data_IF_176583829971
#
_entry.id   IF_176583829971
#
_cell.length_a   1.000
_cell.length_b   1.000
_cell.length_c   1.000
_cell.angle_alpha   90.00
_cell.angle_beta   90.00
_cell.angle_gamma   90.00
#
_symmetry.space_group_name_H-M   'P 1'
#
loop_
_entity.id
_entity.type
_entity.pdbx_description
1 polymer ?
#
# COMPACT_ATOMS: atom_id res chain seq x y z
N UNK A 1 -17.55 -18.63 8.36
CA UNK A 1 -17.77 -16.90 8.07
C UNK A 1 -19.36 -16.86 8.67
N UNK A 2 -18.54 -15.91 9.61
CA UNK A 2 -20.29 -15.81 10.79
C UNK A 2 -21.55 -15.28 9.64
N UNK A 3 -22.50 -16.15 9.49
CA UNK A 3 -24.17 -16.01 9.21
C UNK A 3 -24.15 -13.98 8.70
N UNK A 4 -24.89 -13.23 7.53
CA UNK A 4 -24.96 -12.28 7.57
C UNK A 4 -24.18 -11.21 7.26
N UNK A 5 -22.85 -11.97 7.23
CA UNK A 5 -22.16 -11.18 6.01
C UNK A 5 -21.86 -10.85 4.68
N UNK A 6 -21.66 -9.86 4.75
CA UNK A 6 -21.84 -8.82 3.50
C UNK A 6 -20.62 -8.36 2.48
N UNK A 7 -20.92 -7.90 1.24
CA UNK A 7 -19.62 -7.46 0.30
C UNK A 7 -18.77 -6.44 1.07
N UNK A 8 -18.78 -6.01 2.60
CA UNK A 8 -18.33 -4.70 3.17
C UNK A 8 -16.88 -6.19 3.50
N UNK A 9 -17.45 -7.32 3.95
CA UNK A 9 -16.37 -8.02 4.29
C UNK A 9 -14.78 -8.60 2.95
N UNK A 10 -15.13 -8.28 1.77
CA UNK A 10 -14.63 -8.37 0.44
C UNK A 10 -13.39 -7.57 0.06
N UNK A 11 -13.66 -6.13 1.11
CA UNK A 11 -12.39 -5.22 0.87
C UNK A 11 -10.85 -5.54 1.02
N UNK A 12 -11.01 -6.58 2.09
CA UNK A 12 -9.31 -7.04 2.40
C UNK A 12 -9.41 -7.74 1.04
N UNK A 13 -10.28 -8.37 0.59
CA UNK A 13 -9.53 -9.26 -0.42
C UNK A 13 -9.49 -8.27 -2.10
N UNK A 14 -10.25 -7.28 -1.93
CA UNK A 14 -10.22 -6.41 -3.10
C UNK A 14 -8.71 -5.66 -2.82
N UNK A 15 -8.56 -4.95 -1.74
CA UNK A 15 -7.41 -4.48 -1.39
C UNK A 15 -6.48 -5.29 -2.03
N UNK A 16 -5.99 -6.69 -1.38
CA UNK A 16 -4.85 -7.65 -1.98
C UNK A 16 -4.61 -7.74 -3.49
N UNK A 17 -6.23 -7.89 -4.07
CA UNK A 17 -5.72 -7.94 -5.22
C UNK A 17 -5.71 -6.97 -6.15
N UNK A 18 -5.88 -5.41 -5.85
CA UNK A 18 -5.55 -4.16 -5.89
C UNK A 18 -3.91 -4.42 -6.01
N UNK A 19 -3.20 -4.81 -4.63
CA UNK A 19 -1.74 -4.69 -4.45
C UNK A 19 -0.88 -6.01 -5.86
N UNK A 20 -1.10 -6.91 -5.60
CA UNK A 20 -0.71 -8.01 -6.62
C UNK A 20 -1.03 -6.97 -7.92
N UNK A 21 -1.98 -6.72 -8.43
CA UNK A 21 -2.59 -5.86 -9.87
C UNK A 21 -1.58 -4.56 -9.89
N UNK A 22 -0.80 -4.26 -8.90
CA UNK A 22 0.51 -3.25 -9.02
C UNK A 22 1.73 -4.15 -9.34
N UNK A 23 2.23 -5.18 -8.75
CA UNK A 23 3.29 -5.85 -9.12
C UNK A 23 3.56 -6.22 -10.83
N UNK A 24 2.34 -6.60 -11.55
CA UNK A 24 3.12 -6.74 -12.66
C UNK A 24 3.07 -6.03 -13.73
N UNK A 25 2.53 -5.22 -13.41
CA UNK A 25 2.95 -3.98 -14.70
C UNK A 25 3.62 -3.03 -13.73
N UNK A 26 4.42 -2.71 -12.02
CA UNK A 26 5.43 -2.43 -11.74
C UNK A 26 6.61 -2.87 -12.99
N UNK A 27 6.56 -4.52 -12.64
CA UNK A 27 7.87 -5.42 -13.43
C UNK A 27 8.06 -4.82 -14.59
N UNK A 28 7.04 -4.69 -15.48
CA UNK A 28 6.99 -4.11 -17.23
C UNK A 28 7.65 -2.73 -17.18
N UNK A 29 7.03 -2.20 -16.52
CA UNK A 29 7.60 -0.47 -16.08
C UNK A 29 8.95 -0.91 -15.65
N UNK A 30 9.86 -1.43 -14.61
CA UNK A 30 10.70 -1.83 -14.57
C UNK A 30 12.18 -2.09 -15.86
N UNK A 31 11.45 -2.94 -16.78
CA UNK A 31 12.06 -3.37 -17.83
C UNK A 31 12.54 -2.32 -18.16
N UNK A 32 11.99 -0.92 -18.42
CA UNK A 32 12.29 0.35 -19.62
C UNK A 32 12.42 1.19 -19.01
N UNK A 33 12.09 1.86 -17.34
CA UNK A 33 12.34 2.40 -16.86
C UNK A 33 14.14 3.14 -16.18
N UNK A 34 14.90 3.91 -16.69
CA UNK A 34 15.73 3.65 -16.59
C UNK A 34 16.34 5.20 -15.45
N UNK A 35 16.47 4.83 -13.99
CA UNK A 35 16.67 5.76 -12.97
C UNK A 35 18.02 6.29 -12.82
N UNK A 36 18.00 7.49 -13.69
CA UNK A 36 19.22 8.51 -13.71
C UNK A 36 18.15 9.85 -13.85
N UNK A 37 18.87 10.85 -13.29
CA UNK A 37 18.36 11.84 -13.55
C UNK A 37 18.18 12.69 -14.91
N UNK A 38 19.35 12.34 -15.41
CA UNK A 38 19.21 13.09 -17.11
C UNK A 38 18.66 11.94 -17.95
N UNK A 39 18.20 10.59 -17.66
CA UNK A 39 17.14 10.06 -18.68
C UNK A 39 15.53 9.43 -18.00
N UNK A 40 15.30 9.55 -16.73
CA UNK A 40 14.24 9.10 -15.74
C UNK A 40 12.87 9.69 -16.62
N UNK A 41 13.13 11.43 -17.02
CA UNK A 41 11.77 11.65 -17.42
C UNK A 41 11.58 10.95 -19.00
N UNK A 42 12.81 10.99 -19.76
CA UNK A 42 12.43 10.76 -21.25
C UNK A 42 12.27 9.17 -21.07
N UNK A 43 12.59 8.54 -20.16
CA UNK A 43 12.25 6.87 -20.29
C UNK A 43 11.29 6.38 -19.42
N UNK A 44 10.75 7.78 -19.25
CA UNK A 44 9.15 7.59 -18.57
C UNK A 44 8.41 7.58 -19.86
N UNK A 45 8.16 9.04 -20.57
CA UNK A 45 7.91 9.60 -21.63
C UNK A 45 7.50 8.64 -22.73
N UNK A 46 9.06 7.64 -23.03
CA UNK A 46 8.82 6.83 -24.35
C UNK A 46 7.77 5.38 -23.56
N UNK A 47 8.05 5.21 -22.12
CA UNK A 47 7.48 3.94 -22.19
C UNK A 47 5.82 4.28 -22.61
N UNK A 48 5.44 5.70 -22.31
CA UNK A 48 4.02 6.10 -22.83
C UNK A 48 3.67 6.13 -24.07
N UNK A 49 4.64 6.41 -25.00
CA UNK A 49 4.40 7.03 -26.57
C UNK A 49 4.97 5.93 -27.78
N UNK A 50 6.07 5.21 -26.89
CA UNK A 50 6.78 4.54 -28.40
C UNK A 50 6.94 2.70 -27.69
N UNK A 51 6.53 2.30 -26.22
CA UNK A 51 6.62 1.07 -26.20
C UNK A 51 5.07 0.81 -26.71
N UNK A 52 5.09 -0.96 -26.91
CA UNK A 52 3.55 -1.55 -27.22
C UNK A 52 2.97 -2.12 -25.85
N UNK A 53 1.92 -1.59 -25.92
CA UNK A 53 1.11 -1.39 -24.68
C UNK A 53 1.73 -0.30 -23.39
N UNK A 54 2.45 -0.13 -23.76
CA UNK A 54 2.80 0.96 -22.54
C UNK A 54 2.48 2.25 -21.82
N UNK A 55 1.77 2.48 -22.66
CA UNK A 55 0.49 3.91 -21.77
C UNK A 55 -0.12 3.15 -21.27
N UNK A 56 -0.92 1.69 -22.08
CA UNK A 56 -1.90 0.76 -21.04
C UNK A 56 -1.34 0.76 -19.74
N UNK A 57 -0.11 -0.14 -19.45
CA UNK A 57 0.28 -0.34 -18.48
C UNK A 57 0.46 0.42 -17.54
N UNK A 58 1.47 1.36 -18.05
CA UNK A 58 1.63 2.78 -17.40
C UNK A 58 0.23 3.27 -16.41
N UNK A 59 -0.72 3.31 -17.53
CA UNK A 59 -2.11 3.54 -16.97
C UNK A 59 -3.08 2.92 -15.76
N UNK A 60 -2.93 2.13 -15.98
CA UNK A 60 -3.02 0.62 -15.31
C UNK A 60 -2.31 0.99 -13.45
N UNK A 61 -1.02 0.82 -14.08
CA UNK A 61 -0.05 1.02 -12.58
C UNK A 61 -0.44 2.13 -11.59
N UNK A 62 -0.97 3.47 -12.25
CA UNK A 62 -0.88 5.22 -12.03
C UNK A 62 -2.39 4.71 -11.03
N UNK A 63 -3.63 4.34 -12.23
CA UNK A 63 -4.84 3.97 -11.75
C UNK A 63 -4.84 3.14 -10.19
N UNK A 64 -4.27 2.09 -10.47
CA UNK A 64 -4.54 1.03 -9.80
C UNK A 64 -3.88 1.57 -8.22
N UNK A 65 -2.73 2.24 -8.54
CA UNK A 65 -2.62 2.87 -6.88
C UNK A 65 -3.24 3.48 -6.12
N UNK A 66 -4.24 4.45 -6.87
CA UNK A 66 -5.31 4.98 -6.40
C UNK A 66 -6.34 4.51 -5.90
N UNK A 67 -6.41 3.77 -7.08
CA UNK A 67 -7.53 2.54 -6.70
C UNK A 67 -7.82 1.78 -5.11
N UNK A 68 -5.90 1.26 -4.85
CA UNK A 68 -5.36 0.56 -4.17
C UNK A 68 -5.40 1.20 -2.25
N UNK A 69 -5.81 2.48 -2.49
CA UNK A 69 -5.40 3.85 -1.40
C UNK A 69 -6.65 3.56 -1.11
N UNK A 70 -7.91 3.94 -1.89
CA UNK A 70 -9.41 3.95 -1.71
C UNK A 70 -9.67 2.74 -0.65
N UNK A 71 -9.32 1.66 -1.23
CA UNK A 71 -9.98 0.19 -0.70
C UNK A 71 -9.08 0.10 0.61
N UNK A 72 -7.78 0.63 0.75
CA UNK A 72 -7.28 0.25 1.71
C UNK A 72 -7.81 1.14 3.10
N UNK A 73 -8.91 2.28 2.96
CA UNK A 73 -9.28 3.37 3.59
C UNK A 73 -10.49 2.83 3.83
N UNK A 74 -11.61 2.31 3.14
CA UNK A 74 -12.71 1.64 2.90
C UNK A 74 -12.46 -0.05 4.30
N UNK A 75 -11.55 -0.63 3.44
CA UNK A 75 -10.87 -1.44 4.32
C UNK A 75 -11.11 -1.21 5.80
N UNK A 76 -10.07 -0.71 6.22
CA UNK A 76 -9.80 0.55 7.79
C UNK A 76 -10.77 0.48 8.28
N UNK A 77 -11.37 1.09 7.25
CA UNK A 77 -12.98 2.29 8.11
C UNK A 77 -13.86 0.55 8.35
N UNK A 78 -13.85 0.33 7.52
CA UNK A 78 -15.20 -1.22 7.99
C UNK A 78 -14.33 -2.01 9.34
N UNK A 79 -13.34 -2.26 8.92
CA UNK A 79 -12.61 -3.04 10.62
C UNK A 79 -12.76 -1.99 11.60
N UNK A 80 -12.72 -0.88 11.74
CA UNK A 80 -12.55 0.32 12.81
C UNK A 80 -14.42 -0.08 13.60
N UNK A 81 -15.18 0.47 12.37
CA UNK A 81 -16.38 0.49 12.65
C UNK A 81 -17.17 -1.15 13.05
N UNK A 82 -16.86 -1.85 12.89
CA UNK A 82 -16.78 -3.38 12.93
C UNK A 82 -16.80 -3.89 14.09
N UNK A 83 -15.39 -3.01 15.12
CA UNK A 83 -14.77 -3.20 16.31
C UNK A 83 -14.19 -5.06 16.15
N UNK A 84 -13.61 -4.89 14.79
CA UNK A 84 -12.61 -5.83 14.05
C UNK A 84 -10.99 -5.82 14.59
N UNK A 85 -10.96 -4.78 15.39
CA UNK A 85 -9.96 -4.64 15.94
C UNK A 85 -9.69 -4.79 16.88
N UNK A 86 -10.69 -5.04 18.25
CA UNK A 86 -10.87 -5.63 19.37
C UNK A 86 -10.21 -7.01 19.61
N UNK A 87 -9.54 -7.84 20.58
CA UNK A 87 -9.54 -8.78 21.24
C UNK A 87 -10.14 -9.87 20.66
N UNK A 88 -9.58 -10.90 20.03
CA UNK A 88 -8.11 -10.87 20.15
C UNK A 88 -7.46 -10.86 18.62
N UNK A 89 -8.20 -9.72 18.09
CA UNK A 89 -7.64 -9.30 16.78
C UNK A 89 -6.45 -8.08 16.72
N UNK A 90 -5.95 -7.74 18.06
CA UNK A 90 -5.23 -6.74 18.29
C UNK A 90 -3.67 -6.41 17.20
N UNK A 91 -2.83 -7.74 17.19
CA UNK A 91 -2.22 -7.85 16.76
C UNK A 91 -1.84 -7.47 14.86
N UNK A 92 -3.54 -8.33 14.67
CA UNK A 92 -3.54 -8.11 13.02
C UNK A 92 -4.09 -6.70 13.11
N UNK A 93 -4.56 -5.71 13.78
CA UNK A 93 -4.68 -4.64 13.31
C UNK A 93 -3.64 -3.80 13.57
N UNK A 94 -2.62 -3.78 14.30
CA UNK A 94 -1.20 -3.02 14.55
C UNK A 94 -0.27 -3.52 13.13
N UNK A 95 -0.56 -4.78 12.27
CA UNK A 95 -0.20 -4.82 11.33
C UNK A 95 -0.72 -4.60 10.04
N UNK A 96 -2.22 -4.21 10.37
CA UNK A 96 -2.63 -3.38 9.22
C UNK A 96 -1.97 -2.15 9.27
N UNK A 97 -2.22 -1.28 10.38
CA UNK A 97 -1.63 0.07 10.68
C UNK A 97 -0.23 0.02 9.98
N UNK A 98 0.52 -0.77 10.36
CA UNK A 98 1.95 -0.91 9.60
C UNK A 98 1.61 -0.97 8.25
N UNK A 99 0.83 -1.70 7.79
CA UNK A 99 0.83 -2.09 5.89
C UNK A 99 0.46 -0.79 5.60
N UNK A 100 -0.24 0.13 5.85
CA UNK A 100 -1.26 1.55 5.55
C UNK A 100 0.08 2.47 5.39
N UNK A 101 1.14 2.29 6.66
CA UNK A 101 1.67 3.64 6.44
C UNK A 101 2.95 3.05 5.25
N UNK A 102 3.49 1.41 5.33
CA UNK A 102 4.03 1.27 3.74
C UNK A 102 3.48 1.42 2.78
N UNK A 103 2.32 1.53 2.57
CA UNK A 103 1.38 1.78 1.19
C UNK A 103 1.91 3.42 1.28
N UNK A 104 1.24 4.67 2.28
CA UNK A 104 2.05 5.38 2.07
C UNK A 104 3.71 5.96 1.13
N UNK A 105 4.78 5.01 1.92
CA UNK A 105 5.49 5.38 1.47
C UNK A 105 5.68 4.63 0.06
N UNK A 106 5.48 3.73 0.23
CA UNK A 106 5.38 2.76 -1.52
C UNK A 106 4.35 4.11 -2.87
N UNK A 107 3.71 4.49 -2.51
CA UNK A 107 2.94 5.51 -3.16
C UNK A 107 4.00 7.06 -3.24
N UNK A 108 4.74 7.64 -2.26
CA UNK A 108 5.38 8.56 -2.15
C UNK A 108 6.74 8.35 -2.98
N UNK A 109 7.18 7.32 -3.11
CA UNK A 109 8.51 6.79 -3.46
C UNK A 109 8.35 6.82 -4.92
N UNK A 110 6.98 5.81 -5.36
CA UNK A 110 6.54 5.58 -6.57
C UNK A 110 6.24 7.17 -7.60
N UNK A 111 5.84 8.42 -6.73
CA UNK A 111 5.61 9.45 -6.91
C UNK A 111 6.67 10.42 -7.78
N UNK A 112 7.97 10.31 -7.06
CA UNK A 112 8.92 10.69 -8.05
C UNK A 112 9.41 10.49 -9.23
N UNK A 113 8.95 8.77 -9.20
CA UNK A 113 9.93 8.09 -10.73
C UNK A 113 9.81 8.58 -11.70
N UNK A 114 8.16 9.40 -12.13
CA UNK A 114 8.06 10.23 -13.31
C UNK A 114 9.27 11.51 -13.82
N UNK A 115 10.30 11.88 -12.87
CA UNK A 115 10.94 12.44 -12.95
C UNK A 115 10.41 14.00 -13.22
N UNK A 116 9.42 14.49 -13.15
CA UNK A 116 8.92 15.73 -13.80
C UNK A 116 8.44 16.80 -12.90
N UNK A 117 8.29 17.90 -13.15
CA UNK A 117 8.11 19.31 -12.16
C UNK A 117 7.18 19.03 -10.84
N UNK A 118 6.19 18.31 -11.14
CA UNK A 118 5.71 18.04 -9.87
C UNK A 118 6.53 16.89 -8.79
N UNK A 119 6.36 16.10 -9.39
CA UNK A 119 7.28 14.79 -8.77
C UNK A 119 8.09 15.30 -7.88
N UNK A 120 9.57 16.23 -8.81
CA UNK A 120 10.60 16.91 -8.23
C UNK A 120 10.01 17.63 -7.05
N UNK A 121 9.36 18.77 -6.75
CA UNK A 121 9.14 19.70 -6.10
C UNK A 121 8.07 18.82 -5.20
N UNK A 122 6.92 17.83 -5.23
CA UNK A 122 6.19 17.09 -4.35
C UNK A 122 7.31 16.41 -3.23
N UNK A 123 8.42 16.03 -3.59
CA UNK A 123 9.32 15.61 -3.37
C UNK A 123 10.14 16.13 -2.02
N UNK A 124 10.79 17.27 -2.78
CA UNK A 124 11.16 17.96 -1.41
C UNK A 124 10.24 19.17 -0.37
N UNK A 125 8.92 19.18 -0.70
CA UNK A 125 8.13 19.69 -0.01
C UNK A 125 7.74 18.15 0.95
N UNK A 126 8.00 17.07 0.49
CA UNK A 126 7.29 15.74 1.56
C UNK A 126 8.73 16.01 2.28
N UNK A 127 9.89 16.03 1.95
CA UNK A 127 11.25 15.68 2.57
C UNK A 127 11.21 16.88 3.80
N UNK A 128 11.02 17.88 3.31
CA UNK A 128 11.09 19.22 4.07
C UNK A 128 9.82 19.13 5.32
N UNK A 129 8.95 18.48 4.94
CA UNK A 129 7.89 18.33 6.32
C UNK A 129 8.20 16.65 7.22
N UNK A 130 8.65 15.99 6.02
CA UNK A 130 9.51 14.73 7.34
C UNK A 130 10.57 15.20 8.14
N UNK A 131 11.50 16.25 7.86
CA UNK A 131 12.61 16.91 8.42
C UNK A 131 11.96 17.66 9.44
N UNK A 132 10.80 17.73 9.90
CA UNK A 132 10.41 18.93 10.71
C UNK A 132 9.55 17.63 12.04
N UNK A 133 9.79 16.57 11.89
CA UNK A 133 9.35 14.83 12.66
C UNK A 133 10.05 15.17 13.66
N UNK A 134 9.67 14.89 15.01
CA UNK A 134 10.65 15.12 16.32
C UNK A 134 11.80 13.91 16.29
N UNK A 135 12.94 13.77 16.64
CA UNK A 135 13.90 12.84 16.88
C UNK A 135 14.27 12.54 15.36
N UNK A 136 13.55 11.76 14.89
CA UNK A 136 14.06 10.84 13.65
C UNK A 136 13.54 11.58 12.34
N UNK A 137 12.96 12.39 11.75
CA UNK A 137 12.52 13.18 11.03
C UNK A 137 13.78 13.58 10.08
N UNK A 138 14.27 14.80 10.31
CA UNK A 138 16.27 14.73 9.72
C UNK A 138 16.93 13.65 9.58
N UNK A 139 16.70 12.63 9.86
CA UNK A 139 17.69 11.95 9.99
C UNK A 139 17.27 10.63 8.72
N UNK A 140 15.84 10.58 8.53
CA UNK A 140 15.52 9.92 7.62
C UNK A 140 15.39 10.82 6.45
N UNK A 141 15.48 12.05 6.40
CA UNK A 141 15.18 12.72 5.10
C UNK A 141 16.29 13.02 4.53
N UNK A 142 17.67 13.22 5.81
CA UNK A 142 19.02 13.11 4.65
C UNK A 142 19.34 11.22 4.19
N UNK A 143 18.92 10.94 4.49
CA UNK A 143 18.92 9.15 4.25
C UNK A 143 18.48 9.32 2.84
N UNK A 144 17.25 9.78 2.82
CA UNK A 144 16.31 9.28 1.60
C UNK A 144 16.63 10.44 0.92
N UNK A 145 16.99 11.57 0.67
CA UNK A 145 18.04 12.37 -0.10
C UNK A 145 19.17 12.07 -0.27
N UNK A 146 19.59 11.39 0.53
CA UNK A 146 21.17 11.22 -0.30
C UNK A 146 22.02 12.84 0.27
N UNK A 147 22.04 13.67 0.64
CA UNK A 147 22.76 14.47 0.96
C UNK A 147 21.75 15.70 1.08
N UNK A 148 22.79 17.10 1.39
CA UNK A 148 21.75 18.21 1.70
C UNK A 148 20.85 18.87 0.33
N UNK A 149 20.86 18.24 -0.66
CA UNK A 149 20.18 18.43 -2.17
C UNK A 149 19.85 17.64 -2.94
N UNK A 150 18.86 17.69 -3.22
CA UNK A 150 18.12 16.27 -4.20
C UNK A 150 19.04 16.32 -5.66
N UNK A 151 19.26 14.73 -5.40
CA UNK A 151 20.45 14.42 -6.82
C UNK A 151 19.98 13.29 -7.59
N UNK A 152 21.03 12.19 -8.27
CA UNK A 152 21.09 11.32 -8.54
C UNK A 152 20.58 10.06 -7.57
N UNK A 153 21.22 10.25 -6.10
CA UNK A 153 21.14 9.26 -4.91
C UNK A 153 20.34 9.23 -4.74
N UNK A 154 19.39 10.50 -4.32
CA UNK A 154 17.70 10.63 -3.91
C UNK A 154 16.60 9.71 -5.09
N UNK A 155 17.00 9.99 -6.48
CA UNK A 155 16.06 8.85 -7.72
C UNK A 155 16.83 7.79 -7.24
N UNK A 156 17.97 7.27 -6.99
CA UNK A 156 18.34 5.89 -6.91
C UNK A 156 18.19 5.08 -5.74
N UNK A 157 17.60 5.85 -4.47
CA UNK A 157 17.53 5.53 -3.49
C UNK A 157 16.11 5.36 -3.10
N UNK A 158 15.16 6.63 -3.96
CA UNK A 158 13.32 5.91 -4.35
C UNK A 158 13.21 5.15 -5.34
N UNK A 159 14.05 4.71 -6.02
CA UNK A 159 13.58 3.44 -7.10
C UNK A 159 13.93 2.44 -6.16
N UNK A 160 15.44 1.98 -5.78
CA UNK A 160 15.63 0.76 -4.58
C UNK A 160 14.53 0.56 -3.77
N UNK A 161 13.93 1.25 -3.25
CA UNK A 161 13.21 1.84 -2.28
C UNK A 161 11.24 0.86 -2.61
N UNK A 162 11.26 1.63 -4.03
CA UNK A 162 9.99 1.44 -4.46
C UNK A 162 9.56 0.46 -5.50
N UNK A 163 10.90 -0.36 -5.48
CA UNK A 163 11.02 -1.09 -6.68
C UNK A 163 11.34 -2.62 -5.78
N UNK A 164 12.00 -2.53 -4.53
CA UNK A 164 12.59 -3.86 -4.04
C UNK A 164 12.05 -3.80 -2.28
N UNK A 165 12.45 -3.34 -1.45
CA UNK A 165 12.65 -2.86 -0.19
C UNK A 165 10.75 -2.75 0.45
N UNK A 166 10.55 -1.93 -0.17
CA UNK A 166 8.78 -1.74 0.48
C UNK A 166 7.78 -2.63 -0.09
N UNK A 167 7.76 -3.28 -1.27
CA UNK A 167 6.91 -3.91 -2.03
C UNK A 167 7.74 -5.43 -1.32
N UNK A 168 8.56 -5.62 -0.93
CA UNK A 168 9.10 -7.19 -0.55
C UNK A 168 8.40 -6.85 1.03
N UNK A 169 8.40 -5.84 2.31
CA UNK A 169 7.80 -5.87 2.94
C UNK A 169 6.50 -5.86 3.56
N UNK A 170 5.83 -5.20 2.32
CA UNK A 170 4.50 -5.09 2.09
C UNK A 170 3.94 -6.89 1.59
N UNK A 171 4.49 -7.33 1.59
CA UNK A 171 4.03 -8.84 0.90
C UNK A 171 4.14 -9.48 1.67
N UNK A 172 5.58 -9.60 2.60
CA UNK A 172 6.22 -10.22 4.08
C UNK A 172 4.88 -9.83 5.13
N UNK A 173 4.47 -8.81 5.01
CA UNK A 173 3.58 -8.50 6.47
C UNK A 173 1.94 -8.79 6.02
N UNK A 174 1.44 -8.44 4.30
CA UNK A 174 0.42 -9.37 4.03
C UNK A 174 0.45 -10.58 4.26
N UNK A 175 1.29 -12.17 4.13
CA UNK A 175 1.58 -13.51 4.54
C UNK A 175 0.96 -13.04 6.28
N UNK A 176 1.99 -12.33 6.92
CA UNK A 176 1.40 -12.32 8.93
C UNK A 176 0.52 -11.88 8.38
N UNK A 177 -0.24 -10.87 8.14
CA UNK A 177 -1.73 -10.23 8.24
C UNK A 177 -2.70 -11.47 7.86
N UNK A 178 -2.58 -11.79 6.74
CA UNK A 178 -3.78 -12.96 5.99
C UNK A 178 -3.45 -14.63 7.37
N UNK A 179 -2.12 -14.70 7.74
CA UNK A 179 -2.09 -15.94 8.66
C UNK A 179 -3.00 -15.73 9.85
N UNK A 180 -2.75 -14.23 10.46
CA UNK A 180 -3.84 -14.14 11.41
C UNK A 180 -5.03 -14.10 11.41
N UNK A 181 -5.87 -13.42 10.07
CA UNK A 181 -7.08 -13.67 9.63
C UNK A 181 -7.45 -14.91 9.55
N UNK A 182 -6.54 -16.17 9.27
CA UNK A 182 -7.01 -17.16 8.93
C UNK A 182 -7.14 -18.00 10.65
N UNK A 183 -6.27 -17.86 11.28
CA UNK A 183 -6.12 -18.29 12.47
C UNK A 183 -7.27 -17.37 13.57
N UNK A 184 -7.91 -16.49 13.64
CA UNK A 184 -8.58 -15.45 14.63
C UNK A 184 -9.55 -15.46 13.93
N UNK A 185 -9.89 -15.63 12.66
CA UNK A 185 -11.81 -15.81 12.19
C UNK A 185 -11.75 -13.99 11.69
N UNK A 186 -12.94 -13.93 10.86
CA UNK A 186 -13.79 -12.53 11.23
C UNK A 186 -14.89 -12.38 12.04
N UNK A 187 -14.78 -10.90 12.56
CA UNK A 187 -15.63 -10.70 13.39
C UNK A 187 -17.40 -10.70 12.74
N UNK A 188 -18.25 -11.13 13.64
CA UNK A 188 -19.60 -10.81 12.85
C UNK A 188 -20.19 -9.19 13.33
N UNK A 189 -20.71 -8.77 11.93
CA UNK A 189 -21.59 -7.50 12.07
C UNK A 189 -21.89 -6.96 13.39
N UNK A 190 -21.97 -6.00 13.15
CA UNK A 190 -22.32 -5.25 14.82
C UNK A 190 -23.94 -5.60 14.87
N UNK A 191 -24.70 -5.51 13.71
CA UNK A 191 -26.55 -5.52 13.49
C UNK A 191 -27.17 -6.71 13.85
N UNK A 192 -25.89 -8.12 14.30
CA UNK A 192 -26.56 -9.39 14.56
C UNK A 192 -26.64 -9.72 15.99
N UNK A 193 -27.56 -9.83 16.61
CA UNK A 193 -27.65 -10.28 18.01
C UNK A 193 -27.20 -11.62 18.46
N UNK A 194 -26.89 -10.85 19.48
CA UNK A 194 -25.94 -12.21 20.39
C UNK A 194 -26.32 -13.25 20.28
N UNK A 195 -27.30 -13.46 19.92
CA UNK A 195 -28.29 -15.06 19.92
C UNK A 195 -28.26 -15.79 18.67
N UNK A 196 -27.85 -15.18 17.63
CA UNK A 196 -27.48 -15.35 16.14
C UNK A 196 -26.19 -15.49 15.56
N UNK A 197 -24.84 -15.16 16.76
CA UNK A 197 -23.83 -15.81 16.72
C UNK A 197 -23.41 -17.11 17.06
N UNK A 198 -24.41 -17.97 17.67
CA UNK A 198 -24.24 -19.36 17.70
C UNK A 198 -23.85 -20.00 17.17
N UNK A 199 -23.33 -21.18 16.52
CA UNK A 199 -23.10 -22.47 15.67
C UNK A 199 -24.53 -23.50 15.92
N UNK A 200 -25.48 -23.66 14.76
CA UNK A 200 -26.50 -24.00 14.66
C UNK A 200 -26.47 -25.21 15.86
N UNK A 201 -25.19 -26.29 15.99
CA UNK A 201 -25.43 -27.37 16.98
C UNK A 201 -25.65 -26.67 18.57
N UNK A 202 -25.46 -25.62 18.42
CA UNK A 202 -25.86 -25.20 20.37
C UNK A 202 -27.47 -24.71 20.20
N UNK A 203 -27.76 -24.53 19.06
CA UNK A 203 -29.20 -24.39 19.45
C UNK A 203 -30.33 -25.62 19.35
N UNK A 204 -29.57 -26.82 19.68
CA UNK A 204 -30.46 -27.81 19.20
C UNK A 204 -30.37 -28.89 21.02
N UNK A 205 -29.53 -28.11 21.81
CA UNK A 205 -29.53 -28.25 23.69
C UNK A 205 -30.41 -27.41 24.04
N UNK A 206 -31.12 -26.73 23.61
CA UNK A 206 -32.20 -25.76 24.41
C UNK A 206 -33.61 -25.89 24.29
#
# INVERSE_FOLDING_TARGET
VPTGTHWWYTLGSATMFAFLSQGVPGVFLAMYYEPDPTRAYESAARITNEVFLGELVRGMHRWGSTVMIVLIFLHMGRTFFFGAYKYPRELNWVIGVVLLILTFVMALTGYLLPFDQRSYWATIVAMNINGTGPLVGPYLSDFLMGGPDFNATTLSRFYSLHMMLVPGLIAALIGAHLYLVARLGTTAPPWLKADEHKPESSKVEA
#
